data_IF_987066024036
#
_entry.id   IF_987066024036
#
_cell.length_a   1.000
_cell.length_b   1.000
_cell.length_c   1.000
_cell.angle_alpha   90.00
_cell.angle_beta   90.00
_cell.angle_gamma   90.00
#
_symmetry.space_group_name_H-M   'P 1'
#
loop_
_entity.id
_entity.type
_entity.pdbx_description
1 polymer ?
#
# COMPACT_ATOMS: atom_id res chain seq x y z
N UNK A 1 23.44 79.97 51.14
CA UNK A 1 24.38 78.22 51.34
C UNK A 1 24.15 78.47 49.87
N UNK A 2 25.21 78.55 49.10
CA UNK A 2 24.84 77.46 47.05
C UNK A 2 25.36 76.55 47.52
N UNK A 3 24.45 75.48 47.23
CA UNK A 3 24.77 74.10 46.99
C UNK A 3 25.85 74.10 45.62
N UNK A 4 26.93 73.08 46.18
CA UNK A 4 27.76 72.35 45.65
C UNK A 4 27.23 72.31 43.95
N UNK A 5 28.31 72.65 43.44
CA UNK A 5 27.99 72.46 41.64
C UNK A 5 28.05 70.76 41.46
N UNK A 6 28.30 69.75 42.24
CA UNK A 6 28.14 68.59 41.89
C UNK A 6 26.67 67.94 42.63
N UNK A 7 26.46 68.94 43.10
CA UNK A 7 24.66 68.81 43.83
C UNK A 7 23.70 68.73 43.30
N UNK A 8 24.24 70.11 42.09
CA UNK A 8 23.53 70.28 40.98
C UNK A 8 22.96 69.40 40.04
N UNK A 9 24.55 68.71 39.81
CA UNK A 9 24.47 68.03 38.74
C UNK A 9 23.98 66.50 38.99
N UNK A 10 23.70 66.24 40.36
CA UNK A 10 22.91 65.32 40.80
C UNK A 10 21.90 65.01 40.93
N UNK A 11 21.32 66.56 41.08
CA UNK A 11 19.64 66.61 41.18
C UNK A 11 19.45 66.75 39.58
N UNK A 12 19.80 67.07 39.02
CA UNK A 12 19.42 66.62 37.11
C UNK A 12 19.61 65.74 36.68
N UNK A 13 20.52 64.64 36.77
CA UNK A 13 20.64 63.15 36.73
C UNK A 13 19.32 62.37 37.26
N UNK A 14 18.97 62.56 38.36
CA UNK A 14 17.53 62.23 38.98
C UNK A 14 16.26 62.57 38.64
N UNK A 15 16.06 63.81 38.55
CA UNK A 15 15.43 64.27 37.51
C UNK A 15 15.12 64.00 35.88
N UNK A 16 15.83 63.08 35.01
CA UNK A 16 16.23 62.56 34.33
C UNK A 16 15.90 61.13 34.35
N UNK A 17 16.27 60.66 35.18
CA UNK A 17 15.73 59.41 35.74
C UNK A 17 13.93 59.52 35.92
N UNK A 18 13.81 59.80 36.77
CA UNK A 18 12.41 60.19 37.42
C UNK A 18 11.78 59.95 35.56
N UNK A 19 11.86 61.21 34.67
CA UNK A 19 11.05 61.24 33.42
C UNK A 19 11.13 59.57 32.90
N UNK A 20 12.48 58.97 32.62
CA UNK A 20 12.56 58.13 32.17
C UNK A 20 11.41 56.89 32.95
N UNK A 21 11.68 56.66 33.64
CA UNK A 21 10.79 55.93 34.65
C UNK A 21 9.48 56.13 34.66
N UNK A 22 9.06 56.77 34.30
CA UNK A 22 7.56 57.42 34.32
C UNK A 22 7.05 56.76 32.60
N UNK A 23 7.82 57.13 31.70
CA UNK A 23 7.61 56.99 30.74
C UNK A 23 7.50 55.20 30.60
N UNK A 24 8.55 54.71 30.89
CA UNK A 24 8.24 53.39 31.31
C UNK A 24 6.80 52.69 32.16
N UNK A 25 6.43 53.78 33.09
CA UNK A 25 5.25 53.19 33.70
C UNK A 25 3.78 53.05 32.48
N UNK A 26 3.62 54.59 32.08
CA UNK A 26 2.50 55.13 30.72
C UNK A 26 2.93 54.07 29.99
N UNK A 27 3.96 53.47 29.33
CA UNK A 27 4.13 52.42 28.06
C UNK A 27 3.62 50.74 28.51
N UNK A 28 3.71 50.52 30.14
CA UNK A 28 3.37 49.44 30.56
C UNK A 28 1.53 49.12 30.82
N UNK A 29 0.82 50.64 31.42
CA UNK A 29 -0.35 51.04 31.33
C UNK A 29 -0.93 50.70 30.15
N UNK A 30 -0.10 50.79 28.80
CA UNK A 30 -1.18 50.50 27.79
C UNK A 30 -0.82 49.45 26.69
N UNK A 31 0.07 48.36 27.63
CA UNK A 31 0.47 47.04 27.24
C UNK A 31 -0.90 46.28 27.87
N UNK A 32 -1.43 46.66 29.50
CA UNK A 32 -2.40 46.15 30.08
C UNK A 32 -3.54 46.57 29.54
N UNK A 33 -3.64 47.67 28.94
CA UNK A 33 -5.18 47.65 27.82
C UNK A 33 -5.11 47.33 26.77
N UNK A 34 -4.01 47.08 25.92
CA UNK A 34 -4.34 46.21 24.60
C UNK A 34 -4.42 44.86 25.55
N UNK A 35 -4.18 44.33 26.12
CA UNK A 35 -4.22 42.55 27.01
C UNK A 35 -5.22 42.94 26.95
N UNK A 36 -6.31 43.56 28.04
CA UNK A 36 -7.62 43.63 28.19
C UNK A 36 -8.23 43.33 27.13
N UNK A 37 -7.83 44.24 26.08
CA UNK A 37 -8.85 44.35 24.41
C UNK A 37 -8.94 43.08 24.08
N UNK A 38 -7.47 41.73 24.18
CA UNK A 38 -7.27 40.67 23.59
C UNK A 38 -8.41 39.98 24.16
N UNK A 39 -8.44 39.80 25.51
CA UNK A 39 -9.37 38.76 26.10
C UNK A 39 -10.84 38.87 25.27
N UNK A 40 -11.57 39.93 25.10
CA UNK A 40 -12.65 39.58 24.38
C UNK A 40 -12.68 38.62 23.12
N UNK A 41 -11.78 38.77 22.45
CA UNK A 41 -11.79 37.98 21.06
C UNK A 41 -10.99 36.50 21.53
N UNK A 42 -10.95 35.62 22.90
CA UNK A 42 -10.42 34.73 23.69
C UNK A 42 -11.55 33.63 22.66
N UNK A 43 -12.64 34.12 22.55
CA UNK A 43 -13.94 33.42 22.23
C UNK A 43 -14.32 32.64 21.00
N UNK A 44 -13.46 33.84 19.56
CA UNK A 44 -13.81 33.83 18.64
C UNK A 44 -12.20 32.52 18.20
N UNK A 45 -11.32 32.37 19.27
CA UNK A 45 -10.25 31.42 18.82
C UNK A 45 -11.46 30.03 19.06
N UNK A 46 -11.55 29.51 20.11
CA UNK A 46 -12.27 28.17 20.42
C UNK A 46 -12.84 27.62 19.46
N UNK A 47 -13.95 29.05 18.75
CA UNK A 47 -15.30 28.85 17.74
C UNK A 47 -14.18 28.52 16.35
N UNK A 48 -12.85 29.44 16.13
CA UNK A 48 -12.04 28.81 14.67
C UNK A 48 -11.46 27.38 15.42
N UNK A 49 -10.76 26.94 16.21
CA UNK A 49 -10.39 25.78 16.74
C UNK A 49 -11.61 24.71 16.30
N UNK A 50 -12.93 24.85 16.51
CA UNK A 50 -13.58 23.73 16.99
C UNK A 50 -14.11 23.71 15.19
N UNK A 51 -13.88 24.23 14.60
CA UNK A 51 -14.17 24.20 13.02
C UNK A 51 -13.49 23.99 12.30
N UNK A 52 -12.07 24.07 13.03
CA UNK A 52 -10.70 23.70 12.00
C UNK A 52 -11.09 22.20 12.25
N UNK A 53 -11.21 21.41 13.58
CA UNK A 53 -11.54 20.16 13.39
C UNK A 53 -12.37 19.64 13.03
N UNK A 54 -13.91 20.23 13.28
CA UNK A 54 -15.05 19.70 12.94
C UNK A 54 -14.43 19.77 10.85
N UNK A 55 -13.84 20.70 10.55
CA UNK A 55 -13.81 20.48 8.96
C UNK A 55 -12.37 19.34 8.89
N UNK A 56 -11.46 19.33 9.75
CA UNK A 56 -10.14 18.12 9.50
C UNK A 56 -11.09 16.90 9.92
N UNK A 57 -12.37 16.56 10.18
CA UNK A 57 -12.71 15.38 10.83
C UNK A 57 -13.51 15.35 9.53
N UNK A 58 -14.51 15.91 8.60
CA UNK A 58 -15.54 15.96 7.68
C UNK A 58 -14.55 15.32 6.87
N UNK A 59 -13.26 16.17 6.59
CA UNK A 59 -11.91 15.76 5.55
C UNK A 59 -11.65 14.42 5.66
N UNK A 60 -11.33 13.76 6.74
CA UNK A 60 -10.91 12.69 6.73
C UNK A 60 -12.46 11.31 6.71
N UNK A 61 -13.47 11.94 7.03
CA UNK A 61 -14.85 10.98 6.67
C UNK A 61 -14.67 10.48 4.95
N UNK A 62 -14.36 11.76 4.37
CA UNK A 62 -14.67 12.05 3.06
C UNK A 62 -13.43 11.24 2.06
N UNK A 63 -12.61 10.98 2.55
CA UNK A 63 -11.39 9.93 2.01
C UNK A 63 -11.20 8.93 2.38
N UNK A 64 -11.83 8.54 3.86
CA UNK A 64 -11.96 7.67 4.09
C UNK A 64 -13.25 6.63 3.29
N UNK A 65 -14.56 7.41 3.20
CA UNK A 65 -15.44 7.35 2.36
C UNK A 65 -14.82 6.76 0.94
N UNK A 66 -14.20 7.46 0.44
CA UNK A 66 -13.64 7.05 -0.96
C UNK A 66 -12.40 6.31 -1.13
N UNK A 67 -11.84 6.39 -0.34
CA UNK A 67 -10.58 4.81 -0.20
C UNK A 67 -11.91 3.33 0.15
N UNK A 68 -13.44 3.64 0.85
CA UNK A 68 -13.99 2.32 0.42
C UNK A 68 -14.92 1.89 -0.08
N UNK A 69 -15.09 2.95 -0.91
CA UNK A 69 -16.31 3.55 -2.41
C UNK A 69 -15.91 2.64 -3.60
N UNK A 70 -13.67 3.37 -3.78
CA UNK A 70 -14.01 3.27 -5.22
C UNK A 70 -12.74 2.68 -5.27
N UNK A 71 -12.35 2.50 -6.57
CA UNK A 71 -11.01 1.79 -7.41
C UNK A 71 -9.99 3.15 -7.19
N UNK A 72 -9.23 3.04 -6.63
CA UNK A 72 -8.28 4.87 -6.35
C UNK A 72 -6.54 3.79 -6.52
N UNK A 73 -5.75 4.29 -7.60
CA UNK A 73 -4.67 4.12 -8.22
C UNK A 73 -3.67 4.25 -6.82
N UNK A 74 -2.68 3.29 -6.73
CA UNK A 74 -1.63 3.58 -5.43
C UNK A 74 -1.07 4.71 -5.17
N UNK A 75 -0.77 5.67 -6.23
CA UNK A 75 -0.04 6.61 -6.41
C UNK A 75 -1.37 7.68 -5.91
N UNK A 76 -2.39 7.96 -6.01
CA UNK A 76 -3.36 9.12 -5.53
C UNK A 76 -4.35 8.42 -4.01
N UNK A 77 -4.05 7.26 -3.91
CA UNK A 77 -4.15 6.45 -2.58
C UNK A 77 -3.13 6.99 -1.90
N UNK A 78 -1.62 7.06 -1.79
CA UNK A 78 -0.47 7.35 -1.14
C UNK A 78 -1.11 9.24 -1.14
N UNK A 79 -0.81 9.86 -1.95
CA UNK A 79 -1.22 11.10 -2.12
C UNK A 79 -3.08 11.58 -0.86
N UNK A 80 -3.57 10.70 -0.54
CA UNK A 80 -4.71 11.24 -0.14
C UNK A 80 -4.30 10.76 1.33
N UNK A 81 -3.61 9.62 1.60
CA UNK A 81 -3.61 9.80 2.75
C UNK A 81 -1.94 10.34 3.38
N UNK A 82 -1.02 10.99 2.62
CA UNK A 82 -0.04 11.72 2.59
C UNK A 82 -1.12 13.17 3.70
N UNK A 83 -0.04 13.17 4.92
CA UNK A 83 -0.67 14.48 6.01
C UNK A 83 -1.28 14.42 6.65
N UNK A 84 -2.54 12.74 6.40
CA UNK A 84 -3.60 12.70 7.23
C UNK A 84 -3.22 11.41 7.97
N UNK A 85 -3.66 11.42 9.50
CA UNK A 85 -3.70 10.33 10.64
C UNK A 85 -4.84 9.42 9.83
N UNK A 86 -4.57 8.87 8.82
CA UNK A 86 -5.48 7.24 8.60
C UNK A 86 -4.52 6.52 8.19
N UNK A 87 -4.96 5.35 9.05
CA UNK A 87 -4.15 4.19 9.08
C UNK A 87 -4.74 3.40 8.32
N UNK A 88 -4.12 2.92 6.66
CA UNK A 88 -4.67 1.95 5.78
C UNK A 88 -3.95 0.35 6.10
N UNK A 89 -4.23 -0.82 6.39
CA UNK A 89 -3.52 -1.86 6.06
C UNK A 89 -3.27 -2.23 4.72
N UNK A 90 -2.28 -2.19 4.47
CA UNK A 90 -1.73 -3.69 3.27
C UNK A 90 -1.33 -4.83 3.17
N UNK A 91 -1.11 -5.64 2.36
CA UNK A 91 -0.55 -6.77 2.72
C UNK A 91 -1.69 -7.64 2.73
N UNK A 92 -1.19 -9.14 3.48
CA UNK A 92 -2.07 -10.10 3.82
C UNK A 92 -2.95 -10.17 4.82
N UNK A 93 -4.43 -10.76 4.84
CA UNK A 93 -4.88 -10.34 5.54
C UNK A 93 -5.04 -11.30 7.22
N UNK A 94 -5.20 -10.44 8.30
CA UNK A 94 -4.95 -11.52 9.67
C UNK A 94 -6.23 -12.03 9.99
N UNK A 95 -5.85 -13.48 10.77
CA UNK A 95 -6.79 -14.51 10.95
C UNK A 95 -8.15 -14.05 11.38
N UNK A 96 -8.17 -12.50 12.22
CA UNK A 96 -9.32 -11.99 12.64
C UNK A 96 -10.45 -11.13 11.41
N UNK A 97 -9.01 -10.70 10.56
CA UNK A 97 -9.93 -10.51 9.52
C UNK A 97 -10.87 -11.66 8.67
N UNK A 98 -9.98 -12.58 8.33
CA UNK A 98 -10.63 -13.55 7.70
C UNK A 98 -11.69 -14.25 8.39
N UNK A 99 -11.70 -13.99 9.41
CA UNK A 99 -13.18 -14.76 10.89
C UNK A 99 -14.16 -13.78 10.51
N UNK A 100 -13.85 -12.45 10.02
CA UNK A 100 -14.86 -11.34 10.00
C UNK A 100 -15.36 -10.80 8.56
N UNK A 101 -14.76 -11.42 7.80
CA UNK A 101 -14.96 -11.80 6.10
C UNK A 101 -15.89 -13.17 5.85
N UNK A 102 -15.64 -14.33 6.68
CA UNK A 102 -16.59 -15.56 6.38
C UNK A 102 -17.76 -15.25 7.12
N UNK A 103 -18.05 -14.57 8.06
CA UNK A 103 -18.88 -14.34 8.55
C UNK A 103 -19.96 -13.52 7.76
N UNK A 104 -19.24 -12.27 7.56
CA UNK A 104 -19.96 -11.22 6.62
C UNK A 104 -20.48 -11.84 5.25
N UNK A 105 -19.70 -12.87 5.05
CA UNK A 105 -20.17 -13.39 3.42
C UNK A 105 -21.08 -13.74 3.75
N UNK A 106 -21.37 -15.34 4.68
CA UNK A 106 -22.76 -15.81 5.05
C UNK A 106 -24.13 -15.47 5.18
N UNK A 107 -23.46 -13.96 6.16
CA UNK A 107 -24.92 -12.87 5.92
C UNK A 107 -25.22 -12.73 4.54
N UNK A 108 -24.16 -11.84 3.87
CA UNK A 108 -24.79 -11.05 2.64
C UNK A 108 -25.39 -12.25 1.82
N UNK A 109 -24.58 -13.70 1.76
CA UNK A 109 -25.31 -14.86 0.43
C UNK A 109 -27.14 -14.50 1.41
N UNK A 110 -26.96 -14.56 2.51
CA UNK A 110 -28.50 -15.34 3.11
C UNK A 110 -29.26 -13.93 2.96
N UNK A 111 -28.87 -12.22 3.19
CA UNK A 111 -29.69 -11.56 3.36
C UNK A 111 -30.18 -11.47 1.43
N UNK A 112 -29.53 -11.72 0.67
CA UNK A 112 -29.58 -11.75 -1.02
C UNK A 112 -29.71 -13.17 -1.57
N UNK A 113 -30.69 -13.90 -0.84
CA UNK A 113 -30.80 -15.14 -0.89
C UNK A 113 -30.03 -16.18 -2.56
N UNK A 114 -28.49 -16.04 -2.44
CA UNK A 114 -27.59 -16.11 -3.14
C UNK A 114 -26.58 -17.49 -2.18
N UNK A 115 -25.76 -18.52 -3.28
CA UNK A 115 -25.35 -19.15 -2.70
C UNK A 115 -23.67 -19.29 -2.85
N UNK A 116 -22.73 -19.45 -2.68
CA UNK A 116 -21.39 -19.13 -2.88
C UNK A 116 -20.88 -19.87 -4.67
N UNK A 117 -21.65 -20.68 -4.61
CA UNK A 117 -21.11 -21.18 -6.37
C UNK A 117 -21.25 -19.86 -7.32
N UNK A 118 -22.33 -18.82 -6.85
CA UNK A 118 -23.00 -17.87 -7.52
C UNK A 118 -21.93 -16.89 -7.56
N UNK A 119 -21.09 -16.84 -7.17
CA UNK A 119 -20.17 -15.83 -6.73
C UNK A 119 -18.60 -16.49 -7.28
N UNK A 120 -18.46 -17.86 -6.78
CA UNK A 120 -17.33 -18.51 -7.75
C UNK A 120 -17.88 -18.56 -9.42
N UNK A 121 -19.02 -18.45 -10.16
CA UNK A 121 -19.74 -18.43 -10.99
C UNK A 121 -19.38 -16.85 -11.94
N UNK A 122 -20.10 -16.27 -11.02
CA UNK A 122 -19.49 -14.61 -12.09
C UNK A 122 -17.77 -14.28 -11.56
N UNK A 123 -16.90 -15.15 -10.80
CA UNK A 123 -15.88 -14.79 -11.26
C UNK A 123 -15.08 -15.65 -12.21
N UNK A 124 -15.44 -16.77 -12.55
CA UNK A 124 -15.12 -17.45 -13.54
C UNK A 124 -15.76 -16.59 -14.85
N UNK A 125 -16.88 -16.36 -14.86
CA UNK A 125 -17.12 -15.17 -16.17
C UNK A 125 -16.73 -14.05 -16.54
N UNK A 126 -16.20 -13.54 -15.19
CA UNK A 126 -15.14 -12.34 -15.72
C UNK A 126 -14.14 -12.51 -16.54
N UNK A 127 -13.34 -13.66 -15.70
CA UNK A 127 -12.38 -14.13 -16.82
C UNK A 127 -12.69 -14.65 -18.53
N UNK A 128 -13.79 -14.87 -18.86
CA UNK A 128 -14.34 -15.35 -19.87
C UNK A 128 -14.13 -13.92 -20.91
N UNK A 129 -15.57 -13.22 -19.80
CA UNK A 129 -15.83 -11.55 -20.64
C UNK A 129 -14.86 -10.80 -21.15
N UNK A 130 -13.62 -10.77 -20.66
CA UNK A 130 -12.32 -9.60 -20.72
C UNK A 130 -11.64 -10.07 -22.44
N UNK A 131 -11.81 -11.46 -22.68
CA UNK A 131 -11.41 -11.77 -24.06
C UNK A 131 -12.09 -11.22 -25.47
N UNK A 132 -13.38 -11.35 -25.25
CA UNK A 132 -14.36 -10.70 -26.42
C UNK A 132 -14.40 -9.52 -26.49
N UNK A 133 -14.28 -8.81 -25.40
CA UNK A 133 -13.95 -7.17 -25.94
C UNK A 133 -12.74 -6.92 -26.38
N UNK A 134 -11.57 -7.32 -26.04
CA UNK A 134 -10.03 -6.65 -26.27
C UNK A 134 -9.82 -7.11 -28.12
N UNK A 135 -10.65 -8.65 -28.58
CA UNK A 135 -9.89 -8.82 -30.16
C UNK A 135 -10.99 -7.99 -30.87
N UNK A 136 -12.03 -6.96 -30.60
CA UNK A 136 -13.03 -6.65 -31.51
C UNK A 136 -12.94 -5.21 -31.58
N UNK A 137 -11.43 -4.64 -31.26
CA UNK A 137 -11.47 -3.10 -31.41
C UNK A 137 -11.21 -2.46 -32.59
N UNK A 138 -11.23 -3.21 -34.21
CA UNK A 138 -10.71 -3.23 -35.11
C UNK A 138 -11.83 -3.20 -36.30
N UNK A 139 -12.99 -3.25 -36.13
CA UNK A 139 -13.78 -3.71 -36.80
C UNK A 139 -15.01 -2.40 -36.60
N UNK A 140 -14.98 -1.24 -37.50
CA UNK A 140 -15.95 -0.12 -38.06
C UNK A 140 -16.98 -1.19 -38.55
N UNK A 141 -18.08 -0.86 -38.21
CA UNK A 141 -19.27 -0.82 -38.95
C UNK A 141 -19.83 -2.69 -38.99
N UNK A 142 -21.39 -3.11 -38.64
CA UNK A 142 -22.17 -3.52 -38.98
C UNK A 142 -23.31 -3.62 -37.95
N UNK A 143 -24.25 -2.78 -38.03
CA UNK A 143 -25.37 -2.86 -37.04
C UNK A 143 -26.18 -4.56 -37.54
N UNK A 144 -26.24 -5.46 -36.63
CA UNK A 144 -27.01 -6.46 -36.79
C UNK A 144 -27.83 -6.52 -35.44
N UNK A 145 -28.63 -5.70 -35.24
CA UNK A 145 -29.92 -6.55 -34.04
C UNK A 145 -30.37 -7.58 -34.53
N UNK A 146 -29.03 -8.92 -33.44
CA UNK A 146 -30.09 -10.43 -33.58
C UNK A 146 -30.76 -10.23 -32.45
N UNK A 147 -32.44 -10.07 -32.51
CA UNK A 147 -33.26 -10.30 -31.75
C UNK A 147 -33.26 -12.17 -30.97
N UNK A 148 -32.29 -12.10 -29.63
CA UNK A 148 -32.70 -13.18 -29.12
C UNK A 148 -33.18 -13.28 -27.54
N UNK A 149 -34.52 -13.23 -27.35
CA UNK A 149 -35.41 -12.92 -26.11
C UNK A 149 -35.31 -14.80 -25.91
N UNK A 150 -34.45 -15.07 -24.65
CA UNK A 150 -34.34 -15.86 -23.66
C UNK A 150 -33.19 -15.35 -23.06
N UNK A 151 -33.96 -14.50 -22.02
CA UNK A 151 -33.57 -13.15 -21.20
C UNK A 151 -34.13 -14.04 -19.98
N UNK A 152 -33.78 -15.04 -19.79
CA UNK A 152 -34.04 -15.39 -17.88
C UNK A 152 -32.96 -14.45 -17.56
N UNK A 153 -34.07 -14.08 -16.48
CA UNK A 153 -33.41 -13.07 -15.98
C UNK A 153 -32.23 -13.14 -14.75
N UNK A 154 -30.69 -13.61 -15.45
CA UNK A 154 -29.64 -14.00 -15.21
C UNK A 154 -29.00 -12.48 -14.40
N UNK A 155 -29.66 -12.78 -12.72
CA UNK A 155 -29.26 -11.68 -12.16
C UNK A 155 -27.56 -11.82 -11.40
N UNK A 156 -27.06 -10.79 -12.28
CA UNK A 156 -25.54 -11.08 -12.08
C UNK A 156 -24.73 -10.48 -10.75
N UNK A 157 -24.53 -11.72 -9.97
CA UNK A 157 -23.98 -11.47 -8.59
C UNK A 157 -23.39 -9.95 -8.36
N UNK A 158 -24.13 -9.42 -7.28
CA UNK A 158 -23.86 -8.54 -6.92
C UNK A 158 -22.58 -7.86 -6.22
N UNK A 159 -21.22 -8.22 -6.48
CA UNK A 159 -20.14 -8.21 -6.58
C UNK A 159 -19.94 -6.94 -5.97
N UNK A 160 -20.32 -5.73 -6.26
CA UNK A 160 -20.17 -4.27 -6.26
C UNK A 160 -20.50 -4.22 -4.62
N UNK A 161 -21.82 -4.31 -4.77
CA UNK A 161 -22.24 -4.63 -3.04
C UNK A 161 -21.29 -5.53 -2.42
N UNK A 162 -21.06 -7.02 -2.48
CA UNK A 162 -20.02 -7.48 -1.38
C UNK A 162 -18.58 -6.77 -1.20
N UNK A 163 -18.23 -5.92 -2.29
CA UNK A 163 -16.82 -5.28 -1.92
C UNK A 163 -17.75 -4.34 -1.10
N UNK A 164 -18.24 -3.24 -1.34
CA UNK A 164 -18.66 -2.53 0.13
C UNK A 164 -19.17 -2.84 1.55
N UNK A 165 -19.72 -4.00 1.70
CA UNK A 165 -20.33 -4.43 2.35
C UNK A 165 -19.08 -5.38 3.35
N UNK A 166 -17.86 -5.61 2.62
CA UNK A 166 -16.45 -6.29 3.29
C UNK A 166 -15.62 -4.72 3.61
N UNK A 167 -16.07 -4.06 2.88
CA UNK A 167 -15.06 -2.52 2.83
C UNK A 167 -15.64 -1.97 4.35
N UNK A 168 -17.06 -2.15 4.58
CA UNK A 168 -17.15 -1.42 5.59
C UNK A 168 -17.30 -1.96 7.04
N UNK A 169 -16.92 -3.26 6.77
CA UNK A 169 -16.47 -4.34 8.14
C UNK A 169 -15.32 -4.62 8.05
N UNK A 170 -14.53 -3.96 7.26
CA UNK A 170 -12.89 -4.01 7.89
C UNK A 170 -12.63 -2.50 7.47
N UNK A 171 -12.43 -2.35 8.53
CA UNK A 171 -12.60 -0.59 9.06
C UNK A 171 -10.99 0.15 8.12
N UNK A 172 -10.05 -1.05 7.94
CA UNK A 172 -8.30 -0.59 7.81
C UNK A 172 -8.30 -0.86 6.03
N UNK A 173 -9.18 -1.63 5.31
CA UNK A 173 -8.82 -2.03 4.35
C UNK A 173 -9.96 -0.90 2.88
N UNK A 174 -9.12 -0.46 2.27
CA UNK A 174 -9.87 -0.27 0.90
C UNK A 174 -10.43 -1.09 0.11
N UNK A 175 -11.35 -0.45 -0.50
CA UNK A 175 -12.29 -1.26 -1.79
C UNK A 175 -10.86 -1.68 -2.81
N UNK A 176 -10.03 -1.50 -3.20
CA UNK A 176 -9.00 -1.73 -4.15
C UNK A 176 -8.33 -3.39 -3.53
N UNK A 177 -8.52 -3.06 -2.31
CA UNK A 177 -7.66 -4.41 -1.19
C UNK A 177 -8.41 -5.33 -1.16
N UNK A 178 -10.23 -4.97 -1.02
CA UNK A 178 -10.99 -6.32 -0.98
C UNK A 178 -11.25 -6.64 -1.83
N UNK A 179 -11.49 -5.70 -3.08
CA UNK A 179 -11.83 -6.36 -4.34
C UNK A 179 -10.50 -7.49 -4.97
N UNK A 180 -9.62 -7.26 -4.74
CA UNK A 180 -8.71 -8.43 -5.14
C UNK A 180 -8.69 -9.57 -4.49
N UNK A 181 -8.88 -9.17 -3.21
CA UNK A 181 -9.27 -10.47 -2.04
C UNK A 181 -10.02 -11.21 -2.36
N UNK A 182 -11.80 -10.70 -3.17
CA UNK A 182 -13.06 -11.55 -3.01
C UNK A 182 -12.29 -12.48 -4.42
N UNK A 183 -11.77 -11.63 -5.38
CA UNK A 183 -11.43 -12.43 -6.83
C UNK A 183 -10.02 -13.45 -6.42
N UNK A 184 -9.14 -13.52 -5.40
CA UNK A 184 -8.46 -14.31 -4.82
C UNK A 184 -8.79 -15.42 -4.06
N UNK A 185 -9.49 -14.99 -3.27
CA UNK A 185 -9.66 -15.84 -1.49
C UNK A 185 -10.85 -16.67 -2.17
N UNK A 186 -11.91 -15.96 -3.13
CA UNK A 186 -13.01 -16.72 -3.64
C UNK A 186 -13.10 -17.96 -4.90
N UNK A 187 -11.92 -17.74 -5.74
CA UNK A 187 -11.59 -18.21 -6.66
C UNK A 187 -11.27 -19.50 -6.81
N UNK A 188 -12.77 -20.34 -7.53
CA UNK A 188 -13.20 -22.02 -7.27
C UNK A 188 -11.34 -22.57 -7.43
N UNK A 189 -10.26 -22.77 -8.27
CA UNK A 189 -9.01 -22.93 -8.34
C UNK A 189 -8.43 -22.95 -7.31
N UNK A 190 -8.67 -21.48 -6.30
CA UNK A 190 -7.50 -21.06 -5.19
C UNK A 190 -7.02 -22.46 -4.77
N UNK A 191 -7.76 -23.52 -4.11
CA UNK A 191 -7.14 -24.36 -3.73
C UNK A 191 -6.63 -25.26 -4.34
N UNK A 192 -6.27 -25.65 -6.16
CA UNK A 192 -6.39 -26.25 -6.49
C UNK A 192 -4.65 -27.04 -6.44
N UNK A 193 -4.23 -28.02 -5.69
CA UNK A 193 -2.88 -28.41 -5.83
C UNK A 193 -2.55 -29.10 -6.75
N UNK A 194 -1.30 -28.80 -7.43
CA UNK A 194 -0.61 -28.88 -7.97
C UNK A 194 0.10 -30.95 -8.23
N UNK A 195 -0.52 -31.03 -9.16
CA UNK A 195 0.00 -32.67 -9.51
C UNK A 195 0.60 -32.60 -10.75
N UNK A 196 1.34 -33.81 -10.95
CA UNK A 196 2.68 -33.93 -11.58
C UNK A 196 2.51 -33.83 -13.40
N UNK A 197 0.84 -34.27 -13.72
CA UNK A 197 0.54 -34.20 -14.95
C UNK A 197 -0.09 -32.91 -14.93
N UNK A 198 -0.50 -31.70 -14.41
CA UNK A 198 -1.13 -30.49 -14.21
C UNK A 198 0.60 -29.64 -15.10
N UNK A 199 1.76 -30.08 -14.24
CA UNK A 199 2.82 -29.52 -14.24
C UNK A 199 3.17 -29.81 -16.21
N UNK A 200 3.33 -31.11 -16.73
CA UNK A 200 3.64 -31.41 -17.91
C UNK A 200 2.52 -31.20 -18.63
N UNK A 201 1.25 -30.77 -18.27
CA UNK A 201 0.21 -30.16 -19.62
C UNK A 201 0.63 -28.53 -19.02
N UNK A 202 0.72 -28.14 -18.18
CA UNK A 202 1.28 -26.72 -18.22
C UNK A 202 2.71 -25.85 -19.17
N UNK A 203 3.30 -27.37 -18.98
CA UNK A 203 4.63 -26.55 -20.14
C UNK A 203 4.59 -26.82 -21.63
N UNK A 204 3.13 -27.89 -22.09
CA UNK A 204 3.14 -28.05 -23.11
C UNK A 204 1.72 -26.77 -23.87
N UNK A 205 0.72 -26.55 -22.83
CA UNK A 205 0.37 -25.42 -23.21
C UNK A 205 1.17 -24.22 -22.80
N UNK A 206 1.92 -24.06 -22.32
CA UNK A 206 2.83 -22.37 -22.33
C UNK A 206 3.60 -22.79 -23.69
N UNK A 207 3.76 -23.46 -24.35
CA UNK A 207 4.29 -23.56 -25.65
C UNK A 207 3.39 -23.67 -26.75
N UNK A 208 2.70 -23.65 -27.00
CA UNK A 208 0.94 -24.21 -27.50
C UNK A 208 0.47 -22.81 -27.75
N UNK A 209 -0.07 -22.15 -26.34
CA UNK A 209 -0.61 -20.89 -26.28
C UNK A 209 0.17 -19.66 -26.68
N UNK A 210 1.69 -19.77 -26.56
CA UNK A 210 1.97 -18.63 -26.09
C UNK A 210 2.33 -18.15 -25.26
N UNK A 211 2.22 -18.74 -24.23
CA UNK A 211 2.06 -18.34 -22.23
C UNK A 211 1.10 -17.47 -22.42
N UNK A 212 0.02 -17.63 -22.86
CA UNK A 212 -1.34 -17.01 -22.84
C UNK A 212 -2.09 -17.33 -21.60
N UNK A 213 -1.31 -16.82 -20.36
CA UNK A 213 -2.01 -17.27 -18.78
C UNK A 213 -3.26 -17.26 -18.36
N UNK A 214 -3.94 -16.89 -18.96
CA UNK A 214 -5.49 -16.35 -18.83
C UNK A 214 -6.35 -18.02 -19.41
N UNK A 215 -6.09 -18.29 -20.60
CA UNK A 215 -6.53 -18.93 -21.35
C UNK A 215 -5.82 -20.80 -21.23
N UNK A 216 -4.39 -20.84 -20.67
CA UNK A 216 -3.75 -21.77 -20.04
C UNK A 216 -4.64 -22.07 -18.69
N UNK A 217 -4.53 -21.06 -17.70
CA UNK A 217 -5.58 -21.63 -16.56
C UNK A 217 -7.02 -22.33 -16.63
N UNK A 218 -7.61 -21.48 -17.46
CA UNK A 218 -8.98 -21.96 -18.25
C UNK A 218 -8.72 -23.33 -18.08
N UNK A 219 -7.79 -24.28 -18.97
CA UNK A 219 -7.64 -25.44 -19.52
C UNK A 219 -7.35 -26.31 -18.03
N UNK A 220 -6.38 -25.74 -17.59
CA UNK A 220 -5.83 -26.18 -16.47
C UNK A 220 -6.80 -26.55 -15.14
N UNK A 221 -8.23 -25.56 -15.11
CA UNK A 221 -8.40 -25.33 -14.17
C UNK A 221 -7.38 -24.45 -12.96
N UNK A 222 -6.75 -23.76 -12.88
CA UNK A 222 -5.51 -22.99 -12.04
C UNK A 222 -6.10 -21.37 -12.88
N UNK A 223 -5.58 -21.13 -11.61
CA UNK A 223 -5.87 -19.61 -11.72
C UNK A 223 -4.39 -19.26 -12.24
N UNK A 224 -4.73 -17.94 -13.37
CA UNK A 224 -3.69 -17.89 -14.02
C UNK A 224 -2.60 -17.23 -13.92
N UNK A 225 -2.46 -16.87 -12.73
CA UNK A 225 -1.20 -16.28 -12.23
C UNK A 225 -0.50 -17.03 -11.40
N UNK A 226 -1.26 -18.39 -10.83
CA UNK A 226 -0.73 -19.47 -10.73
C UNK A 226 0.44 -20.30 -11.33
N UNK A 227 -0.38 -20.63 -12.18
CA UNK A 227 0.35 -21.22 -13.82
C UNK A 227 1.51 -20.56 -14.24
N UNK A 228 1.73 -18.95 -14.46
CA UNK A 228 2.69 -18.32 -14.45
C UNK A 228 3.98 -18.72 -13.83
N UNK A 229 3.74 -18.19 -12.03
CA UNK A 229 4.53 -18.50 -11.49
C UNK A 229 4.71 -19.95 -10.90
N UNK A 230 3.88 -21.27 -11.45
CA UNK A 230 4.33 -22.38 -11.47
C UNK A 230 5.28 -22.70 -12.23
N UNK A 231 4.59 -21.79 -14.01
CA UNK A 231 5.54 -22.32 -15.35
C UNK A 231 7.21 -21.89 -14.50
N UNK A 232 7.42 -20.52 -14.50
CA UNK A 232 8.21 -19.61 -13.54
C UNK A 232 9.22 -20.70 -12.93
N UNK A 233 9.09 -21.25 -11.89
CA UNK A 233 9.57 -21.84 -10.71
C UNK A 233 9.87 -23.29 -11.70
N UNK A 234 9.20 -23.72 -12.04
CA UNK A 234 9.81 -25.19 -12.97
C UNK A 234 10.83 -24.85 -13.83
N UNK A 235 10.65 -23.79 -14.49
CA UNK A 235 11.78 -22.81 -15.30
C UNK A 235 13.65 -22.80 -14.89
N UNK A 236 13.26 -21.99 -13.59
CA UNK A 236 14.04 -21.11 -13.04
C UNK A 236 14.62 -22.59 -12.06
N UNK A 237 13.99 -23.42 -11.56
CA UNK A 237 14.20 -24.53 -10.73
C UNK A 237 15.33 -25.75 -11.71
N UNK A 238 14.98 -25.71 -13.23
CA UNK A 238 16.03 -26.93 -13.82
C UNK A 238 16.73 -25.90 -14.10
N UNK A 239 16.94 -24.38 -14.39
CA UNK A 239 18.29 -23.67 -14.82
C UNK A 239 18.99 -23.40 -13.50
N UNK A 240 18.43 -23.17 -12.47
CA UNK A 240 19.44 -22.63 -11.47
C UNK A 240 19.47 -23.76 -10.38
N UNK A 241 19.29 -24.48 -10.35
CA UNK A 241 19.11 -25.57 -9.03
C UNK A 241 20.34 -26.74 -8.70
N UNK A 242 20.98 -26.43 -9.99
CA UNK A 242 22.10 -27.36 -10.02
C UNK A 242 23.67 -26.42 -10.38
N UNK A 243 23.78 -25.20 -10.80
CA UNK A 243 24.88 -24.80 -10.45
C UNK A 243 25.41 -24.49 -9.00
N UNK A 244 25.94 -25.49 -8.71
CA UNK A 244 27.08 -25.26 -7.43
C UNK A 244 28.18 -24.10 -7.38
N UNK A 245 27.98 -23.08 -6.51
CA UNK A 245 28.81 -22.13 -6.85
C UNK A 245 30.41 -22.36 -6.01
N UNK A 246 31.22 -21.71 -6.88
CA UNK A 246 32.42 -22.22 -6.19
C UNK A 246 32.95 -21.36 -5.14
N UNK A 247 34.07 -20.89 -4.27
CA UNK A 247 34.17 -20.22 -2.79
C UNK A 247 34.63 -18.90 -3.48
N UNK A 248 35.23 -19.24 -4.85
CA UNK A 248 35.72 -17.90 -5.81
C UNK A 248 34.64 -17.13 -5.96
N UNK A 249 33.46 -17.80 -6.61
CA UNK A 249 31.84 -16.98 -7.42
C UNK A 249 31.83 -16.66 -6.47
N UNK A 250 31.54 -17.12 -4.55
CA UNK A 250 30.66 -16.57 -3.81
C UNK A 250 31.68 -15.44 -3.46
N UNK A 251 32.63 -15.12 -3.48
CA UNK A 251 33.72 -13.83 -3.40
C UNK A 251 33.30 -13.24 -4.44
N UNK A 252 33.43 -13.11 -5.42
CA UNK A 252 32.88 -12.17 -6.67
C UNK A 252 31.90 -11.70 -6.50
N UNK A 253 30.53 -12.82 -5.89
CA UNK A 253 29.06 -12.08 -6.13
C UNK A 253 29.19 -11.24 -4.44
N UNK A 254 29.69 -11.46 -3.97
CA UNK A 254 30.07 -10.47 -2.11
C UNK A 254 30.53 -8.61 -3.03
N UNK A 255 31.86 -8.86 -3.71
CA UNK A 255 32.22 -7.86 -4.31
C UNK A 255 31.56 -7.16 -5.30
N UNK A 256 30.73 -7.64 -6.20
CA UNK A 256 29.56 -7.11 -7.16
C UNK A 256 28.88 -6.42 -6.35
N UNK A 257 28.19 -6.84 -5.39
CA UNK A 257 27.21 -6.80 -4.68
C UNK A 257 27.61 -5.37 -3.76
N UNK A 258 28.65 -5.61 -2.86
CA UNK A 258 29.05 -4.00 -2.41
C UNK A 258 29.99 -3.26 -3.64
N UNK A 259 30.04 -3.17 -5.04
CA UNK A 259 30.14 -2.08 -5.43
C UNK A 259 28.97 -1.54 -6.25
N UNK A 260 28.32 -2.35 -6.15
CA UNK A 260 26.66 -2.24 -7.03
C UNK A 260 25.39 -0.67 -5.95
N UNK A 261 25.26 0.07 -7.10
CA UNK A 261 24.20 1.35 -6.55
C UNK A 261 23.32 0.77 -5.60
N UNK A 262 22.42 1.72 -4.53
CA UNK A 262 21.70 1.51 -3.63
C UNK A 262 20.40 0.89 -4.18
N UNK A 263 19.92 0.82 -5.76
CA UNK A 263 19.13 0.79 -6.17
C UNK A 263 18.83 -1.02 -5.54
N UNK A 264 18.33 -1.35 -4.64
CA UNK A 264 17.57 -2.47 -4.10
C UNK A 264 17.15 -3.65 -5.24
N UNK A 265 16.32 -3.28 -5.90
CA UNK A 265 15.74 -4.30 -6.66
C UNK A 265 16.22 -4.53 -8.02
N UNK A 266 16.92 -3.65 -8.60
CA UNK A 266 17.64 -3.63 -9.66
C UNK A 266 18.76 -4.80 -9.67
N UNK A 267 19.55 -4.18 -8.45
CA UNK A 267 20.71 -5.10 -7.43
C UNK A 267 21.04 -6.77 -7.87
N UNK A 268 19.04 -7.51 -7.84
CA UNK A 268 19.15 -8.65 -7.25
C UNK A 268 19.17 -9.06 -9.12
N UNK A 269 18.35 -8.51 -9.51
CA UNK A 269 18.05 -8.93 -11.03
C UNK A 269 19.62 -9.29 -11.92
N UNK A 270 19.95 -8.01 -11.54
CA UNK A 270 21.70 -7.79 -12.29
C UNK A 270 22.94 -8.78 -11.96
N UNK A 271 22.75 -8.96 -10.32
CA UNK A 271 23.31 -10.33 -9.56
C UNK A 271 23.02 -11.83 -10.39
N UNK A 272 21.44 -12.19 -10.54
CA UNK A 272 20.98 -13.32 -10.72
C UNK A 272 21.00 -13.46 -12.35
N UNK A 273 20.90 -12.24 -13.18
CA UNK A 273 21.29 -12.48 -14.62
C UNK A 273 23.05 -12.62 -14.74
N UNK A 274 24.22 -11.74 -14.26
CA UNK A 274 25.42 -11.71 -14.25
C UNK A 274 26.08 -13.50 -13.67
N UNK A 275 25.59 -13.88 -12.79
CA UNK A 275 26.24 -15.25 -12.43
C UNK A 275 24.96 -16.57 -12.58
N UNK A 276 24.02 -16.29 -13.63
CA UNK A 276 22.99 -17.44 -13.69
C UNK A 276 22.82 -18.30 -12.30
N UNK A 277 22.39 -17.78 -11.16
CA UNK A 277 22.09 -18.12 -9.47
C UNK A 277 21.20 -17.73 -9.51
N UNK A 278 19.88 -18.21 -8.32
CA UNK A 278 18.88 -17.55 -7.49
C UNK A 278 18.93 -16.77 -6.55
N UNK A 279 18.07 -15.35 -7.12
CA UNK A 279 18.30 -14.56 -5.87
C UNK A 279 18.72 -15.07 -4.95
N UNK A 280 17.80 -15.93 -3.90
CA UNK A 280 17.22 -16.98 -2.84
C UNK A 280 19.04 -17.38 -2.14
N UNK A 281 20.11 -17.89 -3.55
CA UNK A 281 21.11 -18.41 -2.91
C UNK A 281 22.19 -17.63 -3.27
N UNK A 282 22.25 -16.19 -3.99
CA UNK A 282 22.46 -15.51 -3.91
C UNK A 282 22.55 -14.33 -2.49
N UNK A 283 21.39 -14.11 -1.94
CA UNK A 283 20.73 -13.62 -0.46
C UNK A 283 21.60 -14.47 0.61
N UNK A 284 21.65 -15.81 0.20
CA UNK A 284 22.35 -16.65 1.58
C UNK A 284 24.03 -16.88 1.48
N UNK A 285 24.20 -16.52 0.17
CA UNK A 285 25.79 -16.59 -0.04
C UNK A 285 25.99 -14.72 0.77
N UNK A 286 25.71 -13.73 0.34
CA UNK A 286 25.39 -12.65 1.08
C UNK A 286 25.29 -12.49 2.84
N UNK A 287 24.31 -13.17 3.03
CA UNK A 287 24.14 -12.78 4.13
C UNK A 287 25.07 -14.09 4.99
N UNK A 288 25.47 -15.35 4.68
CA UNK A 288 26.78 -15.67 5.29
C UNK A 288 28.44 -14.83 5.27
N UNK A 289 28.34 -14.42 3.96
CA UNK A 289 29.69 -13.41 4.55
C UNK A 289 29.39 -12.21 4.81
N UNK A 290 28.29 -11.88 4.92
CA UNK A 290 28.37 -10.44 5.99
C UNK A 290 27.72 -10.65 7.33
N UNK A 291 27.24 -12.25 7.71
CA UNK A 291 27.44 -13.08 9.34
C UNK A 291 29.16 -12.86 9.63
N UNK A 292 29.94 -13.91 8.39
CA UNK A 292 31.69 -13.56 8.48
C UNK A 292 32.15 -12.66 9.37
N UNK A 293 31.81 -11.23 8.55
CA UNK A 293 32.84 -10.42 8.53
C UNK A 293 32.21 -9.38 9.56
N UNK A 294 30.95 -9.70 10.20
CA UNK A 294 30.40 -9.14 11.80
C UNK A 294 31.22 -10.11 12.69
N UNK A 295 30.92 -11.34 12.75
CA UNK A 295 31.68 -12.19 13.60
C UNK A 295 33.15 -11.76 14.02
N UNK A 296 33.93 -11.68 12.59
CA UNK A 296 35.38 -11.41 13.05
C UNK A 296 35.82 -9.85 13.59
N UNK A 297 34.78 -9.03 12.77
CA UNK A 297 34.91 -7.60 13.73
C UNK A 297 35.20 -7.48 15.30
N UNK A 298 33.64 -8.25 15.51
CA UNK A 298 33.58 -8.07 16.96
C UNK A 298 34.61 -9.02 18.12
N UNK A 299 35.33 -10.21 17.28
CA UNK A 299 35.88 -11.04 18.08
C UNK A 299 37.86 -10.16 17.95
N UNK A 300 37.81 -9.65 17.21
CA UNK A 300 39.26 -8.29 16.94
C UNK A 300 38.68 -7.77 17.98
N UNK A 301 37.88 -7.17 18.48
CA UNK A 301 37.96 -5.97 19.19
C UNK A 301 37.98 -6.72 20.84
N UNK A 302 37.99 -8.26 20.83
CA UNK A 302 37.98 -9.16 22.65
C UNK A 302 39.36 -9.24 22.68
N UNK A 303 40.20 -8.96 21.96
CA UNK A 303 41.80 -9.09 22.13
C UNK A 303 42.67 -8.12 22.06
N UNK A 304 42.25 -6.96 21.45
CA UNK A 304 43.27 -6.06 21.53
C UNK A 304 43.24 -5.12 23.32
#
# INVERSE_FOLDING_TARGET
>A
MKKSKKHQEEEIYLEEYIKDFKNIEDKISNIDNISNKRMKDIDTNATINDLIHNTEDNITKEIIQRLKTRIISVGDRNRLIKNKNIIIKTGRYSKAELDMVEKGFKTFLQQHNLKREDLEKYILNKYTKEENNNNGSNNNGSNNQSNNENITTDKSFPIRNLILYFAEILPFRTFLSTYHFIYYFYHPYKNKVWIKEDEIELIRLAKLLDRKWKEIGKELKHESIRCFRRYEEIYKNKSIKNKECTETENKKIMDEYLNMNNNFNRKWISLESKFNISKIKIKNIIIKYLKEDYYKSRWNIAYD
#
